data_IF_612141716705
#
_entry.id   IF_612141716705
#
_cell.length_a   1.000
_cell.length_b   1.000
_cell.length_c   1.000
_cell.angle_alpha   90.00
_cell.angle_beta   90.00
_cell.angle_gamma   90.00
#
_symmetry.space_group_name_H-M   'P 1'
#
loop_
_entity.id
_entity.type
_entity.pdbx_description
1 polymer ?
#
# COMPACT_ATOMS: atom_id res chain seq x y z
N UNK A 1 26.02 -13.93 9.93
CA UNK A 1 25.34 -12.56 10.40
C UNK A 1 25.65 -11.30 10.47
N UNK A 2 25.57 -11.00 9.44
CA UNK A 2 25.84 -9.27 9.25
C UNK A 2 24.54 -8.43 9.39
N UNK A 3 24.37 -7.39 10.56
CA UNK A 3 23.76 -6.73 10.23
C UNK A 3 22.79 -6.03 8.79
N UNK A 4 21.63 -6.73 8.40
CA UNK A 4 21.24 -6.84 7.88
C UNK A 4 20.15 -5.62 7.97
N UNK A 5 20.63 -4.37 7.75
CA UNK A 5 19.34 -3.23 8.21
C UNK A 5 20.19 -2.24 7.20
N UNK A 6 19.24 -2.44 5.86
CA UNK A 6 19.76 -1.07 4.66
C UNK A 6 19.52 0.19 4.40
N UNK A 7 18.26 0.58 5.43
CA UNK A 7 18.40 1.98 5.78
C UNK A 7 17.77 2.37 7.22
N UNK A 8 18.37 4.00 7.14
CA UNK A 8 17.77 4.42 8.90
C UNK A 8 17.16 5.13 8.28
N UNK A 9 15.88 5.86 9.42
CA UNK A 9 15.24 6.91 9.47
C UNK A 9 15.43 7.64 11.45
N UNK A 10 15.32 9.07 10.84
CA UNK A 10 16.17 9.21 12.06
C UNK A 10 15.08 10.70 12.79
N UNK A 11 14.58 10.71 13.89
CA UNK A 11 13.71 11.34 14.42
C UNK A 11 14.30 12.22 15.79
N UNK A 12 14.09 13.63 15.66
CA UNK A 12 14.34 14.50 16.60
C UNK A 12 13.34 14.53 17.80
N UNK A 13 12.71 13.65 19.16
CA UNK A 13 11.65 14.48 19.75
C UNK A 13 12.25 14.76 21.29
N UNK A 14 12.50 15.99 21.54
CA UNK A 14 12.69 16.38 22.96
C UNK A 14 14.51 16.42 23.25
N UNK A 15 15.30 17.11 21.72
CA UNK A 15 16.17 16.44 22.25
C UNK A 15 16.89 14.94 22.11
N UNK A 16 16.01 14.37 22.11
CA UNK A 16 16.38 12.58 21.93
C UNK A 16 16.46 11.97 20.76
N UNK A 17 17.60 11.36 20.33
CA UNK A 17 17.61 11.19 18.49
C UNK A 17 17.17 10.07 19.20
N UNK A 18 16.20 9.51 18.03
CA UNK A 18 15.35 8.32 17.83
C UNK A 18 15.98 7.19 16.60
N UNK A 19 16.65 6.16 16.34
CA UNK A 19 16.75 5.87 14.98
C UNK A 19 15.70 4.70 15.29
N UNK A 20 15.13 4.83 13.50
CA UNK A 20 14.30 3.56 13.69
C UNK A 20 15.49 2.91 12.33
N UNK A 21 15.66 1.42 11.91
CA UNK A 21 16.13 0.58 11.01
C UNK A 21 15.04 0.08 10.29
N UNK A 22 15.57 -0.15 9.32
CA UNK A 22 14.66 -0.23 8.14
C UNK A 22 14.85 -1.69 7.50
N UNK A 23 13.86 -2.78 7.45
CA UNK A 23 14.22 -3.79 6.96
C UNK A 23 13.95 -3.84 5.12
N UNK A 24 14.81 -3.33 4.22
CA UNK A 24 14.91 -3.17 2.91
C UNK A 24 14.93 -4.68 2.40
N UNK A 25 14.90 -5.47 2.85
CA UNK A 25 14.42 -7.20 2.03
C UNK A 25 13.46 -7.60 2.07
N UNK A 26 12.54 -6.71 2.93
CA UNK A 26 11.11 -7.24 2.75
C UNK A 26 10.40 -6.07 1.91
N UNK A 27 9.26 -7.19 1.26
CA UNK A 27 8.57 -6.61 -0.17
C UNK A 27 7.39 -6.31 0.05
N UNK A 28 6.27 -5.18 0.32
CA UNK A 28 5.47 -5.03 0.38
C UNK A 28 4.04 -4.83 -0.97
N UNK A 29 2.80 -5.12 -0.85
CA UNK A 29 2.28 -5.49 -2.20
C UNK A 29 1.06 -5.20 -2.06
N UNK A 30 0.71 -3.85 -3.04
CA UNK A 30 -0.96 -3.62 -3.00
C UNK A 30 -1.41 -4.56 -4.27
N UNK A 31 -2.73 -4.82 -4.57
CA UNK A 31 -2.97 -6.04 -5.52
C UNK A 31 -4.43 -5.68 -5.59
N UNK A 32 -5.16 -5.52 -7.33
CA UNK A 32 -6.31 -5.58 -7.10
C UNK A 32 -6.73 -6.47 -8.33
N UNK A 33 -7.70 -7.28 -7.96
CA UNK A 33 -8.32 -8.61 -9.25
C UNK A 33 -8.60 -7.69 -10.14
N UNK A 34 -8.72 -8.23 -11.18
CA UNK A 34 -8.69 -7.85 -12.68
C UNK A 34 -10.49 -8.19 -13.02
N UNK A 35 -10.77 -9.63 -12.53
CA UNK A 35 -12.50 -9.95 -12.39
C UNK A 35 -13.05 -10.63 -11.29
N UNK A 36 -14.31 -10.35 -10.85
CA UNK A 36 -14.84 -11.50 -10.14
C UNK A 36 -13.84 -13.12 -9.72
N UNK A 37 -13.70 -13.76 -10.84
CA UNK A 37 -13.03 -14.89 -10.23
C UNK A 37 -11.81 -14.71 -9.49
N UNK A 38 -10.80 -13.55 -9.88
CA UNK A 38 -9.58 -13.16 -9.55
C UNK A 38 -10.01 -12.84 -7.64
N UNK A 39 -10.67 -11.97 -7.66
CA UNK A 39 -11.71 -11.67 -6.80
C UNK A 39 -11.49 -12.98 -5.42
N UNK A 40 -12.36 -13.26 -5.47
CA UNK A 40 -12.94 -14.75 -5.06
C UNK A 40 -11.78 -15.89 -4.65
N UNK A 41 -10.57 -16.12 -6.02
CA UNK A 41 -9.67 -16.57 -5.53
C UNK A 41 -8.57 -16.05 -4.09
N UNK A 42 -8.93 -14.81 -4.32
CA UNK A 42 -7.85 -14.03 -3.04
C UNK A 42 -8.58 -13.71 -2.11
N UNK A 43 -9.93 -13.93 -2.29
CA UNK A 43 -10.86 -14.14 -0.64
C UNK A 43 -10.24 -15.74 -0.12
N UNK A 44 -10.20 -16.46 -0.90
CA UNK A 44 -9.90 -17.74 -0.34
C UNK A 44 -8.09 -18.23 -0.48
N UNK A 45 -7.55 -16.99 -0.45
CA UNK A 45 -5.90 -17.08 -0.15
C UNK A 45 -4.76 -18.01 -0.57
N UNK A 46 -5.83 -18.33 -1.77
CA UNK A 46 -5.10 -19.30 -2.65
C UNK A 46 -3.99 -18.08 -3.29
N UNK A 47 -3.91 -17.03 -3.70
CA UNK A 47 -2.73 -16.35 -4.27
C UNK A 47 -1.18 -16.28 -3.81
N UNK A 48 -1.26 -16.62 -2.26
CA UNK A 48 0.38 -16.39 -1.53
C UNK A 48 0.61 -18.43 -1.60
N UNK A 49 0.24 -19.45 -1.96
CA UNK A 49 0.75 -20.18 -2.33
C UNK A 49 1.70 -20.95 -2.57
N UNK A 50 1.92 -20.31 -4.06
CA UNK A 50 2.26 -20.46 -5.11
C UNK A 50 3.95 -19.18 -5.29
N UNK A 51 4.82 -20.22 -5.21
CA UNK A 51 6.21 -18.96 -5.24
C UNK A 51 6.68 -18.69 -6.13
N UNK A 52 5.47 -18.70 -7.17
CA UNK A 52 5.65 -18.12 -8.72
C UNK A 52 4.79 -16.63 -8.78
N UNK A 53 5.73 -15.52 -8.65
CA UNK A 53 5.14 -14.23 -8.08
C UNK A 53 4.87 -13.61 -9.84
N UNK A 54 4.16 -14.85 -10.58
CA UNK A 54 3.51 -13.83 -12.10
C UNK A 54 2.29 -14.04 -11.71
N UNK A 55 1.77 -13.40 -10.34
CA UNK A 55 0.49 -12.69 -10.69
C UNK A 55 -0.30 -11.50 -11.43
N UNK A 56 0.43 -11.09 -12.28
CA UNK A 56 0.77 -9.89 -13.33
C UNK A 56 -0.77 -10.61 -14.17
N UNK A 57 -1.14 -11.20 -14.84
CA UNK A 57 -2.14 -12.13 -15.54
C UNK A 57 -3.27 -11.66 -14.91
N UNK A 58 -3.61 -12.04 -13.45
CA UNK A 58 -5.00 -12.41 -13.04
C UNK A 58 -4.90 -10.62 -11.93
N UNK A 59 -3.53 -10.02 -11.54
CA UNK A 59 -3.95 -8.75 -10.37
C UNK A 59 -2.98 -7.87 -11.11
N UNK A 60 -3.85 -6.48 -11.07
CA UNK A 60 -2.99 -5.43 -11.19
C UNK A 60 -2.09 -5.39 -9.90
N UNK A 61 -1.07 -4.85 -10.09
CA UNK A 61 -0.42 -4.87 -8.52
C UNK A 61 0.87 -3.80 -8.57
N UNK A 62 1.06 -3.19 -7.33
CA UNK A 62 1.99 -2.12 -7.45
C UNK A 62 3.10 -2.94 -5.89
N UNK A 63 4.45 -2.94 -5.80
CA UNK A 63 5.37 -3.62 -4.78
C UNK A 63 6.50 -2.10 -4.05
N UNK A 64 6.43 -2.08 -2.67
CA UNK A 64 7.54 -1.56 -2.65
C UNK A 64 8.27 -1.72 -1.61
N UNK A 65 9.28 -0.99 -0.84
CA UNK A 65 9.96 -1.52 -0.13
C UNK A 65 9.44 -0.23 1.60
N UNK A 66 9.71 -1.26 3.12
CA UNK A 66 9.72 -0.80 3.75
C UNK A 66 9.79 0.71 4.03
N UNK A 67 10.76 0.93 3.67
CA UNK A 67 10.72 2.63 3.86
C UNK A 67 9.65 3.75 2.70
N UNK A 68 9.80 2.81 2.13
CA UNK A 68 8.49 3.88 0.58
C UNK A 68 7.10 3.48 1.59
N UNK A 69 7.21 2.31 2.38
CA UNK A 69 5.35 2.52 2.96
C UNK A 69 5.54 3.69 4.20
N UNK A 70 6.40 3.73 4.84
CA UNK A 70 6.80 4.88 5.90
C UNK A 70 5.94 6.46 4.78
N UNK A 71 7.16 6.21 4.07
CA UNK A 71 6.31 7.89 3.04
C UNK A 71 4.91 7.82 2.74
N UNK A 72 4.13 6.48 2.49
CA UNK A 72 2.75 6.15 2.07
C UNK A 72 1.87 6.47 3.40
N UNK A 73 2.34 5.78 4.51
CA UNK A 73 1.86 6.13 5.72
C UNK A 73 1.37 7.33 6.19
N UNK A 74 2.78 7.97 5.58
CA UNK A 74 2.82 9.53 6.57
C UNK A 74 1.97 10.51 5.63
N UNK A 75 2.19 10.35 3.85
CA UNK A 75 1.38 11.20 3.30
C UNK A 75 0.07 10.98 3.19
N UNK A 76 -0.43 9.64 3.10
CA UNK A 76 -1.71 8.96 2.13
C UNK A 76 -2.24 8.48 3.32
N UNK A 77 -2.05 6.59 3.97
CA UNK A 77 -2.48 5.80 4.07
C UNK A 77 -3.23 5.98 5.57
N UNK A 78 -2.54 7.11 6.95
CA UNK A 78 -3.09 7.55 7.55
C UNK A 78 -4.42 8.52 7.41
N UNK A 79 -4.64 9.26 6.53
CA UNK A 79 -5.61 9.75 5.85
C UNK A 79 -6.94 9.04 5.64
N UNK A 80 -6.51 7.80 4.89
CA UNK A 80 -7.46 7.06 4.26
C UNK A 80 -8.40 5.86 6.07
N UNK A 81 -7.54 6.23 6.48
CA UNK A 81 -7.72 5.04 8.19
C UNK A 81 -8.51 5.77 8.85
N UNK A 82 -8.42 7.05 8.67
CA UNK A 82 -8.95 8.26 9.89
C UNK A 82 -10.35 8.28 9.16
N UNK A 83 -10.54 8.40 7.86
CA UNK A 83 -11.73 8.92 6.99
C UNK A 83 -12.54 7.62 6.88
N UNK A 84 -11.67 6.56 6.23
CA UNK A 84 -12.38 5.15 5.54
C UNK A 84 -12.69 4.23 6.81
N UNK A 85 -12.39 4.53 8.36
CA UNK A 85 -12.18 3.99 9.27
C UNK A 85 -11.74 2.17 9.19
N UNK A 86 -10.48 2.45 8.10
CA UNK A 86 -9.39 1.55 8.04
C UNK A 86 -8.58 1.00 9.08
N UNK A 87 -7.96 -0.17 9.01
CA UNK A 87 -6.46 -0.08 9.37
C UNK A 87 -5.25 -0.07 8.43
N UNK A 88 -4.83 0.51 7.63
CA UNK A 88 -3.53 -0.16 7.12
C UNK A 88 -2.26 0.40 7.25
N UNK A 89 -1.91 -1.14 8.05
CA UNK A 89 -0.43 -1.40 8.58
C UNK A 89 0.26 -2.21 8.05
N UNK A 90 1.45 -1.87 8.61
CA UNK A 90 2.75 -2.82 8.59
C UNK A 90 2.61 -4.46 8.56
N UNK A 91 1.49 -4.67 9.35
CA UNK A 91 1.42 -5.86 10.07
C UNK A 91 0.58 -6.55 9.75
N UNK A 92 -0.94 -6.12 9.33
CA UNK A 92 -2.11 -6.57 8.99
C UNK A 92 -2.62 -6.70 7.51
N UNK A 93 -2.91 -7.38 7.14
CA UNK A 93 -3.70 -7.36 6.12
C UNK A 93 -5.04 -6.22 5.82
N UNK A 94 -5.15 -5.40 4.62
CA UNK A 94 -6.73 -4.81 5.33
C UNK A 94 -7.11 -4.34 3.47
N UNK A 95 -8.50 -4.04 3.78
CA UNK A 95 -9.21 -4.70 1.88
C UNK A 95 -9.93 -3.01 2.08
N UNK A 96 -9.68 -2.19 1.04
CA UNK A 96 -10.82 -1.50 0.51
C UNK A 96 -11.69 -1.72 -0.62
N UNK A 97 -13.00 -1.52 -0.23
CA UNK A 97 -14.20 -2.09 -1.08
C UNK A 97 -15.04 -1.03 -0.67
N UNK A 98 -16.12 -1.25 -1.56
CA UNK A 98 -17.33 -0.66 -1.53
C UNK A 98 -17.21 0.73 -1.66
N UNK A 99 -18.26 1.34 -0.71
CA UNK A 99 -17.73 2.99 -0.93
C UNK A 99 -16.54 3.56 -0.33
N UNK A 100 -15.45 3.16 0.13
CA UNK A 100 -14.57 3.05 0.54
C UNK A 100 -13.10 3.17 -0.45
N UNK A 101 -13.81 2.89 -1.53
CA UNK A 101 -12.84 2.72 -3.08
C UNK A 101 -12.95 4.15 -3.55
N UNK A 102 -14.40 4.62 -3.63
CA UNK A 102 -14.81 6.04 -3.95
C UNK A 102 -14.10 6.99 -3.14
N UNK A 103 -14.14 6.81 -1.97
CA UNK A 103 -13.52 7.70 -0.83
C UNK A 103 -12.23 7.67 -0.61
N UNK A 104 -11.29 6.75 -1.10
CA UNK A 104 -10.09 6.48 -1.15
C UNK A 104 -9.82 7.17 -2.20
N UNK A 105 -10.06 7.08 -3.29
CA UNK A 105 -9.56 7.97 -5.07
C UNK A 105 -9.91 9.58 -4.13
N UNK A 106 -10.68 10.14 -3.93
CA UNK A 106 -11.02 11.06 -3.56
C UNK A 106 -9.51 12.12 -2.89
N UNK A 107 -9.20 10.90 -1.75
CA UNK A 107 -8.16 11.25 -0.56
C UNK A 107 -7.11 11.23 -1.39
N UNK A 108 -6.94 10.22 -1.82
CA UNK A 108 -5.74 10.20 -2.83
C UNK A 108 -5.75 11.14 -3.84
N UNK A 109 -6.38 11.49 -4.58
CA UNK A 109 -6.67 13.08 -5.61
C UNK A 109 -6.12 13.76 -4.47
N UNK A 110 -6.83 13.93 -3.23
CA UNK A 110 -6.70 15.79 -2.40
C UNK A 110 -4.94 15.47 -1.76
N UNK A 111 -4.58 14.42 -1.83
CA UNK A 111 -3.23 14.12 -1.54
C UNK A 111 -1.97 14.28 -2.67
N UNK A 112 -2.57 13.75 -3.71
CA UNK A 112 -1.51 14.60 -4.70
C UNK A 112 -1.47 15.57 -4.80
N UNK A 113 -2.30 16.68 -5.01
CA UNK A 113 -2.50 18.15 -5.18
C UNK A 113 -2.19 18.74 -4.62
N UNK A 114 -2.43 18.35 -3.14
CA UNK A 114 -1.48 19.17 -2.12
C UNK A 114 0.04 18.78 -1.68
N UNK A 115 0.82 18.01 -2.20
CA UNK A 115 2.19 17.37 -1.93
C UNK A 115 3.38 17.97 -3.32
N UNK A 116 4.23 18.25 -3.04
CA UNK A 116 5.81 18.84 -3.22
C UNK A 116 6.47 17.43 -3.22
N UNK A 117 6.57 16.15 -2.59
CA UNK A 117 6.88 15.70 -2.66
C UNK A 117 7.25 14.76 -3.88
N UNK A 118 8.20 14.63 -4.64
CA UNK A 118 8.07 13.59 -5.82
C UNK A 118 7.86 12.28 -5.78
N UNK A 119 9.08 11.74 -4.81
CA UNK A 119 8.47 10.60 -4.23
C UNK A 119 7.46 9.93 -3.95
N UNK A 120 6.86 10.62 -3.27
CA UNK A 120 5.28 10.46 -2.94
C UNK A 120 4.35 10.59 -4.02
N UNK A 121 4.43 11.44 -4.98
CA UNK A 121 3.94 11.79 -6.19
C UNK A 121 3.61 10.65 -7.06
N UNK A 122 4.89 9.88 -7.35
CA UNK A 122 4.93 8.64 -8.14
C UNK A 122 4.17 7.84 -7.56
N UNK A 123 4.23 6.78 -6.44
CA UNK A 123 3.60 6.43 -5.37
C UNK A 123 2.13 6.16 -5.15
N UNK A 124 1.95 7.59 -5.02
CA UNK A 124 0.31 8.21 -5.17
C UNK A 124 -0.14 8.14 -6.19
N UNK A 125 0.17 8.25 -7.69
CA UNK A 125 -0.25 8.29 -8.46
C UNK A 125 -0.47 6.15 -9.32
N UNK A 126 0.52 5.87 -8.79
CA UNK A 126 0.48 4.23 -9.23
C UNK A 126 -0.89 3.43 -8.23
N UNK A 127 -1.03 4.15 -7.32
CA UNK A 127 -2.02 3.54 -6.01
C UNK A 127 -3.57 3.73 -6.23
N UNK A 128 -2.87 5.28 -6.95
CA UNK A 128 -4.08 5.76 -7.42
C UNK A 128 -5.39 5.00 -8.85
N UNK A 129 -4.54 4.69 -10.08
CA UNK A 129 -4.75 3.81 -10.70
C UNK A 129 -5.35 2.64 -10.27
N UNK A 130 -4.39 2.00 -9.54
CA UNK A 130 -5.12 0.61 -8.82
C UNK A 130 -6.20 0.91 -8.15
N UNK A 131 -7.02 1.84 -7.26
CA UNK A 131 -7.89 2.06 -6.54
C UNK A 131 -9.19 2.52 -7.86
N UNK A 132 -8.51 3.15 -9.14
CA UNK A 132 -9.30 3.21 -9.96
C UNK A 132 -9.57 2.18 -10.90
N UNK A 133 -8.83 1.03 -11.11
CA UNK A 133 -9.18 0.11 -11.54
C UNK A 133 -9.91 -1.14 -10.39
N UNK A 134 -9.92 -1.06 -9.23
CA UNK A 134 -10.96 -2.00 -8.61
C UNK A 134 -12.39 -1.28 -8.96
N UNK A 135 -12.40 -0.13 -8.81
CA UNK A 135 -13.88 0.64 -9.75
C UNK A 135 -14.20 0.53 -10.61
N UNK A 136 -13.43 0.38 -11.76
CA UNK A 136 -13.73 -0.15 -13.15
C UNK A 136 -14.07 -1.19 -12.97
N UNK A 137 -13.37 -2.58 -12.26
CA UNK A 137 -13.97 -3.59 -12.74
C UNK A 137 -14.68 -4.51 -11.50
N UNK A 138 -15.47 -3.31 -10.36
CA UNK A 138 -16.21 -3.45 -8.90
C UNK A 138 -15.85 -4.40 -8.12
N UNK A 139 -14.23 -4.88 -8.11
CA UNK A 139 -13.53 -5.39 -6.63
C UNK A 139 -13.39 -4.68 -5.50
N UNK A 140 -12.03 -4.76 -5.21
CA UNK A 140 -11.19 -4.33 -4.17
C UNK A 140 -9.30 -4.17 -4.61
N UNK A 141 -8.94 -3.59 -3.69
CA UNK A 141 -7.99 -3.35 -3.41
C UNK A 141 -7.15 -3.54 -2.10
N UNK A 142 -6.26 -4.85 -2.55
CA UNK A 142 -6.10 -5.65 -1.11
C UNK A 142 -4.64 -5.27 -0.88
N UNK A 143 -4.19 -4.95 0.29
CA UNK A 143 -3.05 -3.92 1.45
C UNK A 143 -2.26 -5.38 1.37
N UNK A 144 -1.21 -6.02 1.35
CA UNK A 144 -0.43 -6.67 2.10
C UNK A 144 1.23 -6.99 2.16
N UNK A 145 1.38 -6.17 3.41
CA UNK A 145 2.59 -6.00 4.11
C UNK A 145 3.20 -6.88 4.96
#
# INVERSE_FOLDING_TARGET
MGDFFQGKDERIVDGTRYTRYLDLDKWYGIVVPKDENAYNEMCDYKVWDDNEWDIRDIYWFMKFHEDKFYLMEKYLFNFIDAECNLLINMYEEEWIEGDNLKKTLEITDRMINNSDNEEFLELAKEFRNLVLKAIEVNTCVGCFF
#
